data_IF_288040292736
#
_entry.id   IF_288040292736
#
_cell.length_a   1.000
_cell.length_b   1.000
_cell.length_c   1.000
_cell.angle_alpha   90.00
_cell.angle_beta   90.00
_cell.angle_gamma   90.00
#
_symmetry.space_group_name_H-M   'P 1'
#
loop_
_entity.id
_entity.type
_entity.pdbx_description
1 polymer ?
#
# COMPACT_ATOMS: atom_id res chain seq x y z
N UNK A 1 12.71 -7.15 -6.66
CA UNK A 1 12.94 -5.82 -6.41
C UNK A 1 13.63 -5.12 -5.45
N UNK A 2 13.88 -5.57 -4.43
CA UNK A 2 15.13 -5.25 -3.08
C UNK A 2 16.25 -4.53 -3.57
N UNK A 3 17.18 -5.07 -4.87
CA UNK A 3 18.05 -4.25 -5.36
C UNK A 3 17.98 -3.37 -6.66
N UNK A 4 16.25 -3.27 -7.18
CA UNK A 4 16.09 -2.53 -8.28
C UNK A 4 15.73 -1.12 -7.40
N UNK A 5 15.09 -0.57 -6.31
CA UNK A 5 14.76 0.05 -5.71
C UNK A 5 15.38 0.53 -4.39
N UNK A 6 17.02 0.13 -4.56
CA UNK A 6 17.70 0.42 -3.57
C UNK A 6 18.37 1.88 -3.44
N UNK A 7 18.41 2.40 -4.47
CA UNK A 7 18.55 4.12 -4.74
C UNK A 7 17.69 4.98 -3.99
N UNK A 8 16.22 4.23 -4.11
CA UNK A 8 14.97 4.78 -3.06
C UNK A 8 14.52 3.91 -1.62
N UNK A 9 15.60 3.85 -0.87
CA UNK A 9 15.39 3.28 0.18
C UNK A 9 15.25 4.22 1.23
N UNK A 10 14.28 4.71 1.95
CA UNK A 10 13.91 5.54 3.40
C UNK A 10 14.70 5.23 4.32
N UNK A 11 14.98 3.66 4.65
CA UNK A 11 15.05 3.47 5.79
C UNK A 11 16.63 2.46 6.11
N UNK A 12 17.46 3.13 5.49
CA UNK A 12 19.10 2.70 5.35
C UNK A 12 19.98 2.01 6.36
N UNK A 13 18.84 2.44 7.81
CA UNK A 13 20.09 2.23 8.70
C UNK A 13 19.78 1.31 9.48
N UNK A 14 17.93 0.67 9.81
CA UNK A 14 17.74 -0.39 10.29
C UNK A 14 17.39 -1.67 8.72
N UNK A 15 17.81 -2.13 8.17
CA UNK A 15 17.20 -3.23 7.35
C UNK A 15 16.61 -4.94 7.28
N UNK A 16 16.08 -4.74 8.51
CA UNK A 16 15.14 -5.94 8.89
C UNK A 16 14.06 -5.49 8.67
N UNK A 17 13.46 -4.47 8.38
CA UNK A 17 12.27 -4.01 7.09
C UNK A 17 12.87 -3.42 6.28
N UNK A 18 12.57 -2.99 5.07
CA UNK A 18 12.76 -1.89 4.02
C UNK A 18 11.89 -1.26 3.33
N UNK A 19 11.84 -0.37 3.36
CA UNK A 19 10.72 0.80 2.61
C UNK A 19 11.50 1.15 1.63
N UNK A 20 10.34 1.74 0.49
CA UNK A 20 11.07 2.41 -0.54
C UNK A 20 9.59 3.48 -1.11
N UNK A 21 10.46 4.77 -1.66
CA UNK A 21 9.52 5.41 -2.28
C UNK A 21 9.30 5.37 -3.89
N UNK A 22 8.48 4.39 -3.85
CA UNK A 22 7.90 4.04 -5.03
C UNK A 22 6.28 3.98 -5.81
N UNK A 23 6.30 4.10 -6.80
CA UNK A 23 4.86 4.01 -7.21
C UNK A 23 4.02 2.33 -7.11
N UNK A 24 2.89 2.33 -7.27
CA UNK A 24 2.17 1.13 -7.18
C UNK A 24 2.37 0.81 -9.08
N UNK A 25 2.44 1.49 -9.60
CA UNK A 25 2.55 1.31 -11.65
C UNK A 25 3.92 0.61 -11.95
N UNK A 26 4.98 1.20 -10.99
CA UNK A 26 6.58 1.09 -11.50
C UNK A 26 6.91 -0.60 -10.63
N UNK A 27 5.98 -0.90 -9.53
CA UNK A 27 6.06 -2.10 -8.96
C UNK A 27 5.27 -3.30 -9.85
N UNK A 28 4.23 -2.81 -10.31
CA UNK A 28 3.60 -3.51 -11.31
C UNK A 28 4.60 -4.01 -12.58
N UNK A 29 4.67 -2.86 -13.05
CA UNK A 29 5.71 -2.97 -14.76
C UNK A 29 6.81 -3.79 -14.04
N UNK A 30 7.60 -3.46 -12.91
CA UNK A 30 8.94 -4.46 -12.64
C UNK A 30 8.39 -6.37 -12.45
N UNK A 31 7.49 -6.19 -12.14
CA UNK A 31 7.58 -7.68 -11.60
C UNK A 31 6.84 -8.27 -13.00
N UNK A 32 5.98 -7.84 -13.67
CA UNK A 32 5.05 -8.50 -14.93
C UNK A 32 6.28 -8.31 -15.68
N UNK A 33 7.26 -7.40 -15.68
CA UNK A 33 8.82 -8.04 -16.63
C UNK A 33 9.65 -9.37 -16.27
N UNK A 34 9.53 -9.38 -14.98
CA UNK A 34 10.73 -10.05 -14.83
C UNK A 34 10.17 -11.09 -14.00
N UNK A 35 8.94 -11.86 -14.03
CA UNK A 35 7.99 -12.93 -13.40
C UNK A 35 6.88 -13.13 -14.37
N UNK A 36 7.12 -14.44 -15.10
CA UNK A 36 5.97 -14.76 -15.48
C UNK A 36 4.61 -15.60 -14.86
N UNK A 37 3.73 -14.58 -14.70
CA UNK A 37 2.25 -14.34 -14.38
C UNK A 37 2.15 -14.89 -13.03
N UNK A 38 2.69 -15.22 -11.96
CA UNK A 38 2.50 -15.88 -10.89
C UNK A 38 1.81 -14.51 -10.25
N UNK A 39 1.69 -13.45 -10.19
CA UNK A 39 1.49 -12.48 -9.23
C UNK A 39 -0.27 -11.61 -9.73
N UNK A 40 -1.16 -11.53 -8.87
CA UNK A 40 -2.39 -10.77 -9.72
C UNK A 40 -1.93 -9.78 -8.42
N UNK A 41 -2.32 -8.70 -9.13
CA UNK A 41 -2.48 -7.17 -8.79
C UNK A 41 -4.06 -6.90 -8.48
N UNK A 42 -4.09 -6.09 -7.20
CA UNK A 42 -5.48 -6.11 -7.13
C UNK A 42 -5.22 -4.15 -6.97
N UNK A 43 -5.21 -3.58 -7.95
CA UNK A 43 -5.45 -2.38 -7.71
C UNK A 43 -6.19 -1.40 -6.94
N UNK A 44 -7.45 -1.64 -6.55
CA UNK A 44 -8.48 -0.89 -5.64
C UNK A 44 -8.75 -1.81 -4.61
N UNK A 45 -7.45 -2.19 -3.38
CA UNK A 45 -8.68 -3.52 -2.30
C UNK A 45 -9.43 -2.98 -2.03
N UNK A 46 -10.49 -3.91 -1.74
CA UNK A 46 -11.89 -3.85 -0.78
C UNK A 46 -11.39 -3.54 0.62
N UNK A 47 -12.03 -2.40 1.29
CA UNK A 47 -11.05 -1.90 2.74
C UNK A 47 -12.55 -2.26 3.41
N UNK A 48 -13.46 -2.96 3.67
CA UNK A 48 -15.09 -3.32 4.56
C UNK A 48 -14.89 -2.59 5.95
N UNK A 49 -13.59 -2.99 6.49
CA UNK A 49 -13.75 -2.62 8.00
C UNK A 49 -13.17 -1.28 7.85
N UNK A 50 -12.11 -0.43 6.95
CA UNK A 50 -12.16 0.70 6.56
C UNK A 50 -13.10 1.53 6.94
N UNK A 51 -14.26 1.30 5.73
CA UNK A 51 -15.55 1.96 5.54
C UNK A 51 -16.42 1.95 6.85
N UNK A 52 -16.44 0.53 7.31
CA UNK A 52 -16.88 1.08 8.36
C UNK A 52 -17.26 1.17 9.81
N UNK A 53 -15.41 1.37 9.95
CA UNK A 53 -14.60 2.44 10.68
C UNK A 53 -14.96 3.77 10.80
N UNK A 54 -14.97 4.52 9.26
CA UNK A 54 -15.33 5.54 9.03
C UNK A 54 -16.78 6.24 9.18
N UNK A 55 -17.42 5.23 9.01
CA UNK A 55 -19.17 5.56 9.17
C UNK A 55 -19.73 5.28 10.38
N UNK A 56 -18.78 4.59 11.22
CA UNK A 56 -19.31 4.45 12.99
C UNK A 56 -18.41 6.16 13.58
N UNK A 57 -17.71 6.56 13.03
CA UNK A 57 -16.97 8.01 13.64
C UNK A 57 -17.65 9.36 12.94
N UNK A 58 -18.40 8.88 11.61
CA UNK A 58 -19.19 9.80 10.85
C UNK A 58 -20.72 10.08 11.80
N UNK A 59 -21.36 8.93 12.16
CA UNK A 59 -22.45 8.70 12.86
C UNK A 59 -22.39 9.15 14.66
N UNK A 60 -20.82 9.38 14.96
CA UNK A 60 -20.73 9.97 16.80
C UNK A 60 -20.27 11.22 16.37
N UNK A 61 -20.19 11.82 14.94
CA UNK A 61 -19.89 13.22 14.65
C UNK A 61 -21.42 13.78 14.53
N UNK A 62 -22.47 12.99 13.95
CA UNK A 62 -23.70 13.29 13.92
C UNK A 62 -24.37 13.36 14.96
N UNK A 63 -23.90 12.85 16.11
CA UNK A 63 -24.71 12.62 17.26
C UNK A 63 -24.56 13.98 18.74
N UNK A 64 -22.59 13.95 18.11
CA UNK A 64 -22.30 14.94 18.73
C UNK A 64 -22.75 16.45 18.06
N UNK A 65 -23.49 16.90 17.33
CA UNK A 65 -23.87 17.88 16.62
C UNK A 65 -25.26 18.07 16.88
N UNK A 66 -26.30 16.98 17.28
CA UNK A 66 -27.20 17.17 17.83
C UNK A 66 -27.59 18.07 19.49
#
# INVERSE_FOLDING_TARGET
>A
LHKHFRDREINKVNHRKEFFRVSIDEIESVVKTNHNNTVEFIKIPQAEQYWESQNLSNNETLIDSL
#
